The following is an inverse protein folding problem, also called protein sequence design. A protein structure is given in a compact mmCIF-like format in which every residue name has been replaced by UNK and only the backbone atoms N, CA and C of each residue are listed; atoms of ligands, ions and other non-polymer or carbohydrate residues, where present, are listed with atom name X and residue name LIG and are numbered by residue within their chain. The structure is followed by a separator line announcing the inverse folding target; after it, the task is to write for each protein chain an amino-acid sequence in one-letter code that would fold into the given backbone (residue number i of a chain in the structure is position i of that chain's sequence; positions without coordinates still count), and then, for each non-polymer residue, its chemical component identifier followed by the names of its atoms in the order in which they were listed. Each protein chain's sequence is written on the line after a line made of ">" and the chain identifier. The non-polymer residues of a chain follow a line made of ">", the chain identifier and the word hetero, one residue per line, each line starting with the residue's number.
data_IF_663417418832
#
_entry.id   IF_663417418832
#
_cell.length_a   1.000
_cell.length_b   1.000
_cell.length_c   1.000
_cell.angle_alpha   90.00
_cell.angle_beta   90.00
_cell.angle_gamma   90.00
#
_symmetry.space_group_name_H-M   'P 1'
#
loop_
_entity.id
_entity.type
_entity.pdbx_description
1 polymer ?
#
# COMPACT_ATOMS: atom_id res chain seq x y z
N UNK A 1 -1.23 -4.17 -16.68
CA UNK A 1 -0.62 -5.50 -16.99
C UNK A 1 1.18 -5.11 -17.00
N UNK A 2 1.87 -6.01 -16.79
CA UNK A 2 3.53 -5.62 -17.36
C UNK A 2 2.89 -6.52 -18.64
N UNK A 3 3.88 -5.61 -19.39
CA UNK A 3 4.48 -6.05 -21.05
C UNK A 3 5.51 -6.19 -21.35
N UNK A 4 5.91 -7.34 -21.22
CA UNK A 4 7.40 -8.13 -21.49
C UNK A 4 7.43 -8.35 -23.14
N UNK A 5 6.51 -8.41 -23.85
CA UNK A 5 7.15 -8.12 -25.20
C UNK A 5 7.83 -7.61 -26.10
N UNK A 6 8.61 -7.29 -27.07
CA UNK A 6 9.17 -7.04 -28.06
C UNK A 6 8.01 -5.91 -28.69
N UNK A 7 7.07 -6.56 -29.08
CA UNK A 7 5.97 -6.08 -30.13
C UNK A 7 5.31 -5.00 -29.18
N UNK A 8 5.03 -4.20 -29.95
CA UNK A 8 4.03 -2.45 -29.63
C UNK A 8 2.98 -3.20 -29.08
N UNK A 9 2.91 -2.68 -27.53
CA UNK A 9 1.71 -2.75 -26.49
C UNK A 9 0.47 -1.86 -27.06
N UNK A 10 -0.59 -2.51 -27.35
CA UNK A 10 -2.00 -2.11 -27.60
C UNK A 10 -2.46 -1.10 -26.17
N UNK A 11 -1.56 -0.17 -26.16
CA UNK A 11 -2.03 0.61 -24.83
C UNK A 11 -3.61 1.44 -24.83
N UNK A 12 -3.61 1.94 -25.96
CA UNK A 12 -5.51 2.86 -26.27
C UNK A 12 -6.37 1.30 -25.35
N UNK A 13 -6.26 0.03 -26.47
CA UNK A 13 -7.40 -0.97 -26.42
C UNK A 13 -7.51 -1.37 -24.82
N UNK A 14 -6.14 -1.46 -24.01
CA UNK A 14 -5.93 -1.47 -22.53
C UNK A 14 -7.32 -0.56 -21.72
N UNK A 15 -6.56 0.66 -22.07
CA UNK A 15 -7.03 2.06 -21.37
C UNK A 15 -8.49 1.94 -21.28
N UNK A 16 -9.21 1.74 -22.85
CA UNK A 16 -10.39 1.55 -23.11
C UNK A 16 -11.29 0.35 -21.96
N UNK A 17 -10.42 0.04 -21.34
CA UNK A 17 -11.14 -1.59 -20.60
C UNK A 17 -10.86 -0.97 -19.33
N UNK A 18 -10.07 0.34 -19.17
CA UNK A 18 -9.49 0.35 -17.30
C UNK A 18 -8.80 -0.31 -17.20
N UNK A 19 -7.51 -0.91 -18.00
CA UNK A 19 -6.32 -1.31 -17.65
C UNK A 19 -5.15 -0.77 -18.07
N UNK A 20 -4.44 0.03 -16.86
CA UNK A 20 -2.93 0.39 -17.54
C UNK A 20 -2.01 -0.94 -17.51
N UNK A 21 -0.86 0.08 -18.71
CA UNK A 21 -0.13 -1.13 -19.72
C UNK A 21 1.17 -0.50 -18.77
N UNK A 22 2.01 -1.67 -18.16
CA UNK A 22 3.59 -0.69 -18.13
C UNK A 22 4.87 -1.98 -18.60
N UNK A 23 5.31 -1.18 -19.31
CA UNK A 23 5.98 -1.56 -20.43
C UNK A 23 7.56 -1.09 -19.93
N UNK A 24 7.83 -0.64 -18.74
CA UNK A 24 9.08 -0.48 -18.40
C UNK A 24 10.40 -2.27 -18.58
N UNK A 25 11.31 -2.12 -18.54
CA UNK A 25 12.22 -3.45 -18.78
C UNK A 25 12.31 -4.10 -17.16
N UNK A 26 12.23 -4.98 -17.50
CA UNK A 26 12.34 -5.74 -16.24
C UNK A 26 13.94 -5.99 -15.30
N UNK A 27 14.30 -5.08 -14.44
CA UNK A 27 15.03 -4.70 -13.67
C UNK A 27 15.64 -5.79 -12.91
N UNK A 28 16.85 -6.66 -12.56
CA UNK A 28 17.35 -7.11 -11.91
C UNK A 28 17.47 -7.10 -10.40
N UNK A 29 17.13 -5.56 -9.72
CA UNK A 29 16.98 -5.16 -8.89
C UNK A 29 15.55 -5.60 -8.24
N UNK A 30 15.80 -6.29 -7.05
CA UNK A 30 14.44 -6.62 -6.88
C UNK A 30 13.76 -5.58 -5.38
N UNK A 31 14.44 -4.98 -5.25
CA UNK A 31 13.44 -3.52 -4.40
C UNK A 31 13.01 -2.60 -5.77
N UNK A 32 13.44 -2.93 -6.77
CA UNK A 32 12.83 -1.98 -7.95
C UNK A 32 12.10 -2.61 -8.75
N UNK A 33 11.76 -3.71 -8.93
CA UNK A 33 11.10 -4.96 -9.35
C UNK A 33 9.88 -5.00 -8.48
N UNK A 34 9.92 -5.62 -7.37
CA UNK A 34 9.24 -5.89 -6.33
C UNK A 34 8.04 -5.01 -6.25
N UNK A 35 8.23 -3.74 -6.10
CA UNK A 35 7.33 -2.82 -5.56
C UNK A 35 6.60 -2.30 -7.19
N UNK A 36 6.24 -3.14 -8.02
CA UNK A 36 5.77 -2.82 -9.09
C UNK A 36 4.72 -4.24 -8.99
N UNK A 37 4.86 -5.08 -8.46
CA UNK A 37 3.71 -5.95 -8.38
C UNK A 37 3.10 -6.43 -6.85
N UNK A 38 3.10 -4.66 -6.02
CA UNK A 38 2.34 -5.03 -4.69
C UNK A 38 1.18 -3.43 -4.90
N UNK A 39 -0.16 -3.80 -4.48
CA UNK A 39 -0.64 -2.68 -3.88
C UNK A 39 -0.07 -2.12 -2.85
N UNK A 40 0.38 -0.84 -2.75
CA UNK A 40 0.80 -0.08 -1.41
C UNK A 40 -0.41 0.08 -1.20
N UNK A 41 -0.85 0.40 0.53
CA UNK A 41 -2.19 0.59 1.09
C UNK A 41 -1.23 1.13 2.61
N UNK A 42 -2.14 2.55 2.13
CA UNK A 42 -1.58 3.73 3.63
C UNK A 42 -2.82 2.83 4.28
N UNK A 43 -2.87 2.96 5.76
CA UNK A 43 -3.72 3.19 6.71
C UNK A 43 -3.69 3.96 8.14
N UNK A 44 -4.72 4.66 8.38
CA UNK A 44 -4.71 5.45 9.17
C UNK A 44 -5.88 5.25 10.39
N UNK A 45 -4.85 5.37 11.61
CA UNK A 45 -5.52 4.91 12.96
C UNK A 45 -5.27 5.93 13.66
N UNK A 46 -7.19 6.67 14.16
CA UNK A 46 -6.88 7.65 15.17
C UNK A 46 -6.90 7.04 16.29
N UNK A 47 -5.70 7.32 16.88
CA UNK A 47 -4.85 7.28 18.07
C UNK A 47 -5.69 7.86 19.58
N UNK A 48 -6.48 8.56 19.20
CA UNK A 48 -6.94 9.80 20.05
C UNK A 48 -8.62 9.02 20.78
N UNK A 49 -8.98 9.71 21.87
CA UNK A 49 -10.30 9.80 22.22
C UNK A 49 -10.40 11.18 22.36
N UNK A 50 -11.00 11.92 21.49
CA UNK A 50 -11.22 13.56 22.06
C UNK A 50 -9.66 13.85 22.14
N UNK A 51 -8.93 14.11 21.54
CA UNK A 51 -7.74 14.53 21.73
C UNK A 51 -7.16 13.74 23.27
N UNK A 52 -7.34 13.25 23.77
CA UNK A 52 -6.69 12.19 24.70
C UNK A 52 -5.93 10.99 23.95
N UNK A 53 -4.70 11.34 24.18
CA UNK A 53 -3.95 10.25 23.25
C UNK A 53 -3.34 8.71 24.62
N UNK A 54 -3.84 8.79 25.25
CA UNK A 54 -4.00 7.88 26.90
C UNK A 54 -4.51 6.82 26.11
N UNK A 55 -3.79 5.42 25.08
CA UNK A 55 -4.76 4.82 24.45
C UNK A 55 -4.85 3.63 25.05
N UNK A 56 -6.54 3.87 25.50
CA UNK A 56 -7.55 2.43 25.83
C UNK A 56 -8.14 2.31 27.03
N UNK A 57 -9.08 1.31 27.35
CA UNK A 57 -9.41 1.16 28.86
C UNK A 57 -8.33 0.86 29.75
N UNK A 58 -7.80 1.60 31.01
CA UNK A 58 -6.91 1.95 31.96
C UNK A 58 -7.50 0.71 32.57
N UNK A 59 -7.39 -0.55 32.99
CA UNK A 59 -6.91 -1.80 34.26
C UNK A 59 -7.00 -1.08 35.32
N UNK A 60 -8.52 -1.33 35.86
CA UNK A 60 -8.11 -0.70 37.55
C UNK A 60 -7.16 -1.72 38.32
N UNK A 61 -6.49 -1.59 38.86
CA UNK A 61 -5.46 -2.36 39.91
C UNK A 61 -5.65 -2.00 41.64
N UNK A 62 -6.36 -2.48 42.03
CA UNK A 62 -6.74 -2.26 43.33
C UNK A 62 -5.27 -2.80 43.97
N UNK A 63 -4.62 -1.55 44.60
CA UNK A 63 -3.51 -1.36 45.46
C UNK A 63 -2.69 -0.42 45.08
N UNK A 64 -2.62 0.04 43.66
CA UNK A 64 -1.62 0.91 43.30
C UNK A 64 -2.47 3.36 43.86
N UNK A 65 -1.88 3.09 45.27
CA UNK A 65 -2.66 4.06 45.37
C UNK A 65 -1.00 4.63 46.13
N UNK A 66 -1.35 6.22 45.32
CA UNK A 66 -0.29 7.33 45.62
C UNK A 66 -1.01 8.05 46.47
#
# INVERSE_FOLDING_TARGET
>A
VRWLSAELTPTNALIEVGVGCDRRAITQRGDIELSRWFLEQSVSITQHRYGNTNAGPKPSCSGLVK
#
